data_IF_643444191680
#
_entry.id   IF_643444191680
#
_cell.length_a   1.000
_cell.length_b   1.000
_cell.length_c   1.000
_cell.angle_alpha   90.00
_cell.angle_beta   90.00
_cell.angle_gamma   90.00
#
_symmetry.space_group_name_H-M   'P 1'
#
loop_
_entity.id
_entity.type
_entity.pdbx_description
1 polymer ?
#
# COMPACT_ATOMS: atom_id res chain seq x y z
N UNK A 1 -9.53 34.18 28.37
CA UNK A 1 -11.11 33.10 28.21
C UNK A 1 -10.59 32.39 26.89
N UNK A 2 -9.94 31.71 26.55
CA UNK A 2 -9.77 31.30 25.16
C UNK A 2 -10.44 30.68 24.36
N UNK A 3 -10.76 30.85 23.60
CA UNK A 3 -11.79 30.23 22.40
C UNK A 3 -10.66 29.54 21.93
N UNK A 4 -10.56 28.42 21.46
CA UNK A 4 -9.38 27.79 21.32
C UNK A 4 -10.42 27.11 19.94
N UNK A 5 -10.36 27.51 18.82
CA UNK A 5 -11.25 27.20 17.62
C UNK A 5 -11.56 26.26 17.67
N UNK A 6 -12.97 25.96 16.88
CA UNK A 6 -13.63 24.58 16.67
C UNK A 6 -12.85 24.31 15.71
N UNK A 7 -12.34 25.00 15.28
CA UNK A 7 -11.46 24.46 13.94
C UNK A 7 -10.63 23.25 13.78
N UNK A 8 -9.40 23.73 14.59
CA UNK A 8 -8.68 22.97 14.96
C UNK A 8 -8.54 21.75 15.41
N UNK A 9 -9.48 21.39 16.80
CA UNK A 9 -10.11 20.45 17.21
C UNK A 9 -10.97 19.37 16.20
N UNK A 10 -11.29 20.04 15.34
CA UNK A 10 -12.25 18.59 14.23
C UNK A 10 -11.16 18.23 12.97
N UNK A 11 -10.06 19.46 12.55
CA UNK A 11 -9.30 19.06 11.47
C UNK A 11 -8.03 17.66 12.11
N UNK A 12 -8.09 17.80 13.85
CA UNK A 12 -7.41 16.55 14.10
C UNK A 12 -7.79 15.46 14.40
N UNK A 13 -8.99 15.40 14.19
CA UNK A 13 -9.85 14.35 14.43
C UNK A 13 -10.01 13.40 13.20
N UNK A 14 -10.12 14.02 12.26
CA UNK A 14 -10.14 13.78 10.54
C UNK A 14 -9.04 13.32 10.20
N UNK A 15 -7.94 13.75 10.61
CA UNK A 15 -6.83 13.28 9.96
C UNK A 15 -6.25 12.26 10.34
N UNK A 16 -6.61 11.34 12.09
CA UNK A 16 -6.74 10.83 12.29
C UNK A 16 -7.31 9.44 12.01
N UNK A 17 -8.59 9.80 12.06
CA UNK A 17 -9.47 8.91 10.92
C UNK A 17 -9.00 8.67 9.66
N UNK A 18 -8.66 9.69 8.72
CA UNK A 18 -8.51 9.09 7.68
C UNK A 18 -6.73 8.43 7.38
N UNK A 19 -6.04 8.24 8.30
CA UNK A 19 -4.75 7.47 8.93
C UNK A 19 -5.13 5.99 8.98
N UNK A 20 -6.39 6.10 9.60
CA UNK A 20 -7.21 4.59 10.28
C UNK A 20 -7.28 3.69 9.41
N UNK A 21 -8.41 4.50 8.33
CA UNK A 21 -9.24 4.26 7.80
C UNK A 21 -8.41 4.20 6.25
N UNK A 22 -7.40 4.85 5.98
CA UNK A 22 -6.43 4.64 4.68
C UNK A 22 -5.34 3.05 4.93
N UNK A 23 -5.01 3.13 6.52
CA UNK A 23 -4.49 1.77 6.56
C UNK A 23 -5.01 0.50 6.45
N UNK A 24 -6.14 0.38 7.38
CA UNK A 24 -7.73 0.15 6.93
C UNK A 24 -7.85 -1.06 5.45
N UNK A 25 -7.92 0.45 5.33
CA UNK A 25 -8.45 -0.27 3.20
C UNK A 25 -7.38 -0.56 2.73
N UNK A 26 -6.22 -0.07 2.73
CA UNK A 26 -5.18 -0.77 2.00
C UNK A 26 -5.06 -2.20 2.62
N UNK A 27 -5.02 -2.09 3.41
CA UNK A 27 -4.41 -3.65 4.15
C UNK A 27 -5.59 -4.70 3.59
N UNK A 28 -7.07 -4.31 3.62
CA UNK A 28 -8.26 -5.24 3.34
C UNK A 28 -7.82 -5.32 1.44
N UNK A 29 -7.88 -4.35 0.97
CA UNK A 29 -7.76 -4.61 -0.43
C UNK A 29 -6.44 -5.13 -0.83
N UNK A 30 -4.67 -5.27 0.17
CA UNK A 30 -4.40 -6.74 0.17
C UNK A 30 -4.27 -7.45 -0.23
N UNK A 31 -4.84 -8.15 1.13
CA UNK A 31 -5.73 -9.31 1.58
C UNK A 31 -6.74 -9.86 0.28
N UNK A 32 -7.55 -9.11 0.04
CA UNK A 32 -8.43 -9.41 -1.34
C UNK A 32 -7.48 -9.93 -2.31
N UNK A 33 -6.86 -9.13 -2.92
CA UNK A 33 -5.95 -9.33 -4.25
C UNK A 33 -5.13 -10.71 -4.12
N UNK A 34 -4.26 -10.92 -2.90
CA UNK A 34 -3.37 -11.83 -2.54
C UNK A 34 -4.44 -13.22 -2.17
N UNK A 35 -5.99 -13.52 -2.00
CA UNK A 35 -6.52 -14.52 -1.84
C UNK A 35 -7.02 -14.51 -3.18
N UNK A 36 -7.62 -13.27 -4.17
CA UNK A 36 -8.71 -13.63 -5.13
C UNK A 36 -7.35 -14.07 -6.08
N UNK A 37 -5.96 -13.72 -6.16
CA UNK A 37 -5.45 -14.23 -6.86
C UNK A 37 -5.01 -16.07 -6.96
N UNK A 38 -5.15 -16.33 -5.68
CA UNK A 38 -5.24 -18.52 -6.11
C UNK A 38 -6.98 -18.40 -6.80
N UNK A 39 -8.13 -17.73 -6.75
CA UNK A 39 -9.27 -18.27 -7.36
C UNK A 39 -8.83 -18.33 -8.86
N UNK A 40 -9.38 -20.05 -9.22
CA UNK A 40 -8.98 -20.24 -10.57
C UNK A 40 -10.51 -19.42 -11.32
N UNK A 41 -10.17 -18.80 -12.35
CA UNK A 41 -11.48 -17.78 -13.18
C UNK A 41 -11.19 -16.42 -12.87
N UNK A 42 -10.98 -15.80 -11.68
CA UNK A 42 -10.25 -14.54 -11.58
C UNK A 42 -9.01 -13.94 -12.17
N UNK A 43 -7.71 -15.25 -11.82
CA UNK A 43 -6.82 -15.66 -12.56
C UNK A 43 -6.50 -16.03 -13.73
N UNK A 44 -6.72 -15.69 -15.09
CA UNK A 44 -6.27 -16.39 -16.28
C UNK A 44 -4.95 -16.83 -16.28
N UNK A 45 -4.76 -17.64 -16.91
CA UNK A 45 -3.57 -18.57 -17.65
C UNK A 45 -3.69 -19.42 -16.35
N UNK A 46 -3.96 -19.96 -15.04
CA UNK A 46 -3.63 -20.39 -14.04
C UNK A 46 -2.60 -21.89 -14.13
N UNK A 47 -2.50 -21.89 -15.29
CA UNK A 47 -1.78 -23.14 -14.93
C UNK A 47 -0.45 -22.84 -15.18
N UNK A 48 0.04 -21.67 -15.69
CA UNK A 48 1.39 -21.13 -15.87
C UNK A 48 1.69 -20.14 -14.31
N UNK A 49 0.96 -20.57 -13.44
CA UNK A 49 1.41 -19.69 -11.60
C UNK A 49 2.45 -20.12 -11.53
N UNK A 50 3.51 -19.88 -11.83
CA UNK A 50 4.94 -20.12 -11.13
C UNK A 50 5.24 -19.74 -9.96
N UNK A 51 5.95 -20.18 -9.06
CA UNK A 51 6.40 -19.66 -8.12
C UNK A 51 7.05 -17.79 -8.05
N UNK A 52 8.02 -18.31 -8.42
CA UNK A 52 8.84 -16.51 -8.24
C UNK A 52 8.95 -16.08 -10.04
N UNK A 53 9.95 -16.08 -10.52
CA UNK A 53 9.82 -15.42 -12.13
C UNK A 53 9.37 -16.68 -12.99
N UNK A 54 8.92 -15.96 -14.26
CA UNK A 54 8.18 -15.87 -15.36
C UNK A 54 6.75 -16.84 -15.48
N UNK A 55 6.12 -16.55 -14.03
CA UNK A 55 4.62 -16.51 -14.26
C UNK A 55 4.05 -15.94 -14.92
N UNK A 56 3.29 -16.05 -15.84
CA UNK A 56 2.44 -15.84 -16.75
C UNK A 56 1.13 -15.58 -16.39
N UNK A 57 0.37 -16.39 -15.12
CA UNK A 57 -0.69 -15.97 -14.24
C UNK A 57 -1.04 -14.51 -15.05
N UNK A 58 -2.51 -14.19 -15.29
CA UNK A 58 -2.91 -13.21 -14.81
C UNK A 58 -3.91 -12.81 -13.86
N UNK A 59 -4.10 -11.95 -13.15
CA UNK A 59 -5.25 -11.35 -12.13
C UNK A 59 -5.77 -10.36 -13.17
N UNK A 60 -7.57 -10.95 -13.28
CA UNK A 60 -7.89 -10.14 -13.71
C UNK A 60 -8.00 -10.05 -15.07
N UNK A 61 -6.95 -10.90 -16.04
CA UNK A 61 -6.33 -10.53 -16.77
C UNK A 61 -5.69 -9.24 -17.46
N UNK A 62 -5.10 -8.90 -16.63
CA UNK A 62 -4.26 -7.35 -16.61
C UNK A 62 -3.00 -7.15 -15.63
N UNK A 63 -3.60 -7.61 -14.36
CA UNK A 63 -1.92 -8.29 -12.89
C UNK A 63 -1.24 -9.44 -13.56
N UNK A 64 -0.05 -9.29 -13.67
CA UNK A 64 0.95 -10.65 -13.32
C UNK A 64 0.89 -10.97 -12.11
N UNK A 65 0.57 -12.21 -11.82
CA UNK A 65 0.90 -12.50 -10.52
C UNK A 65 2.08 -14.00 -10.55
N UNK A 66 2.55 -13.80 -9.29
CA UNK A 66 3.29 -15.07 -8.56
C UNK A 66 2.58 -15.37 -7.66
N UNK A 67 3.10 -17.29 -7.42
CA UNK A 67 2.72 -17.59 -5.32
C UNK A 67 3.41 -16.82 -4.90
N UNK A 68 4.82 -16.00 -5.20
CA UNK A 68 5.84 -15.42 -4.11
C UNK A 68 4.45 -13.76 -4.18
N UNK A 69 4.23 -13.38 -5.07
CA UNK A 69 3.67 -11.90 -4.85
C UNK A 69 2.50 -12.16 -4.51
N UNK A 70 2.00 -12.71 -4.41
CA UNK A 70 0.40 -12.87 -3.94
C UNK A 70 0.55 -13.50 -2.67
N UNK A 71 1.53 -13.99 -1.52
CA UNK A 71 2.00 -14.00 -0.27
C UNK A 71 2.84 -13.11 0.21
N UNK A 72 3.34 -12.39 -0.28
CA UNK A 72 3.83 -10.69 -0.11
C UNK A 72 2.25 -9.58 -0.26
N UNK A 73 1.75 -9.88 -0.52
CA UNK A 73 -0.06 -8.97 -0.65
C UNK A 73 -0.43 -9.64 0.64
N UNK A 74 -0.71 -11.25 0.78
CA UNK A 74 -1.58 -11.49 1.59
C UNK A 74 -0.64 -10.98 3.38
N UNK A 75 1.00 -10.87 3.33
CA UNK A 75 1.66 -10.53 4.50
C UNK A 75 1.41 -9.07 4.68
N UNK A 76 1.57 -8.04 3.77
CA UNK A 76 1.26 -6.77 3.59
C UNK A 76 -0.11 -6.49 4.07
N UNK A 77 -1.39 -6.77 3.62
CA UNK A 77 -2.58 -6.74 3.89
C UNK A 77 -2.63 -7.22 5.61
N UNK A 78 -2.23 -8.52 5.93
CA UNK A 78 -2.38 -8.90 6.91
C UNK A 78 -1.64 -7.35 8.35
N UNK A 79 -0.44 -7.32 7.58
CA UNK A 79 0.31 -6.26 8.76
C UNK A 79 -0.54 -4.95 8.56
N UNK A 80 -1.28 -4.73 6.90
CA UNK A 80 -2.18 -3.62 7.31
C UNK A 80 -3.69 -3.41 8.54
N UNK A 81 -3.49 -4.54 8.65
CA UNK A 81 -4.96 -4.73 9.19
C UNK A 81 -4.39 -4.71 10.93
N UNK A 82 -3.50 -5.07 10.93
CA UNK A 82 -2.63 -5.63 12.61
C UNK A 82 -2.42 -3.94 13.16
N UNK A 83 -1.86 -2.97 11.94
CA UNK A 83 -1.42 -2.08 12.04
C UNK A 83 -2.33 -0.92 12.23
N UNK A 84 -3.55 -1.29 11.71
CA UNK A 84 -4.86 -0.14 11.58
C UNK A 84 -5.61 -0.27 13.35
N UNK A 85 -5.13 -0.98 14.29
CA UNK A 85 -5.36 -0.32 15.36
C UNK A 85 -4.72 0.41 16.74
N UNK A 86 -3.88 0.91 15.89
CA UNK A 86 -3.14 1.66 16.32
C UNK A 86 -2.62 2.88 15.85
N UNK A 87 -2.70 4.22 16.18
CA UNK A 87 -2.70 5.62 15.27
C UNK A 87 -1.28 5.40 14.42
N UNK A 88 0.26 5.54 15.54
CA UNK A 88 1.00 5.39 15.38
C UNK A 88 1.70 3.77 14.24
N UNK A 89 1.46 2.84 14.82
CA UNK A 89 1.11 1.65 13.60
C UNK A 89 0.64 2.09 12.28
N UNK A 90 -0.83 2.63 12.61
CA UNK A 90 -1.43 2.94 11.06
C UNK A 90 -0.48 3.79 9.93
N UNK A 91 0.50 5.13 10.54
CA UNK A 91 1.16 5.49 10.10
C UNK A 91 2.01 5.30 9.59
N UNK A 92 2.71 4.02 10.65
CA UNK A 92 4.15 3.35 9.79
C UNK A 92 4.06 2.37 8.84
N UNK A 93 2.87 1.41 8.97
CA UNK A 93 2.21 0.96 7.96
C UNK A 93 1.99 1.90 6.50
N UNK A 94 1.43 2.78 6.40
CA UNK A 94 1.09 3.86 5.19
C UNK A 94 2.69 4.47 4.83
N UNK A 95 3.38 5.05 5.71
CA UNK A 95 4.83 5.21 5.25
C UNK A 95 5.79 4.23 4.59
N UNK A 96 5.77 3.17 5.48
CA UNK A 96 6.63 1.97 4.98
C UNK A 96 6.14 0.84 4.04
N UNK A 97 4.59 0.97 3.61
CA UNK A 97 4.01 0.89 2.98
C UNK A 97 4.17 1.75 1.23
N UNK A 98 4.24 2.88 1.69
CA UNK A 98 4.39 3.38 0.61
C UNK A 98 5.63 3.85 -0.09
N UNK A 99 6.66 3.68 1.17
CA UNK A 99 7.98 3.78 0.60
C UNK A 99 8.42 2.25 -0.11
N UNK A 100 7.94 1.22 0.14
CA UNK A 100 7.66 -0.54 -0.38
C UNK A 100 7.62 -0.49 -1.80
N UNK A 101 6.32 0.40 -2.10
CA UNK A 101 5.80 0.76 -3.45
C UNK A 101 6.63 1.09 -4.15
N UNK A 102 6.96 2.21 -3.50
CA UNK A 102 7.82 3.03 -4.60
C UNK A 102 9.35 2.43 -4.99
N UNK A 103 9.84 1.57 -4.01
CA UNK A 103 11.08 0.84 -4.04
C UNK A 103 10.41 -0.13 -5.57
N UNK A 104 9.70 -0.83 -4.91
CA UNK A 104 8.81 -2.22 -6.06
C UNK A 104 8.46 -1.12 -7.56
N UNK A 105 8.03 -0.19 -7.74
CA UNK A 105 8.20 0.46 -8.79
C UNK A 105 9.36 1.13 -9.58
N UNK A 106 10.32 1.32 -9.18
CA UNK A 106 11.44 1.68 -8.84
C UNK A 106 12.57 0.40 -10.09
N UNK A 107 12.50 -0.59 -9.03
CA UNK A 107 12.70 -1.79 -9.45
C UNK A 107 12.09 -1.94 -10.50
N UNK A 108 10.70 -1.96 -11.06
CA UNK A 108 9.97 -2.71 -12.33
C UNK A 108 9.96 -1.48 -13.34
N UNK A 109 11.06 -0.34 -13.52
CA UNK A 109 11.53 0.37 -14.27
C UNK A 109 12.94 -0.12 -14.59
N UNK A 110 13.40 -0.33 -13.47
CA UNK A 110 15.28 -0.46 -13.51
C UNK A 110 15.29 -2.10 -14.35
N UNK A 111 14.98 -3.16 -13.73
CA UNK A 111 14.70 -4.42 -14.68
C UNK A 111 13.68 -4.55 -15.81
N UNK A 112 13.97 -5.65 -16.84
CA UNK A 112 13.87 -5.85 -17.68
C UNK A 112 12.56 -6.97 -17.50
N UNK A 113 11.31 -6.55 -17.87
CA UNK A 113 10.63 -7.66 -17.29
C UNK A 113 10.10 -8.54 -17.80
N UNK A 114 10.68 -9.18 -18.80
CA UNK A 114 10.76 -10.28 -19.72
C UNK A 114 11.93 -11.17 -19.75
N UNK A 115 12.91 -10.79 -18.55
CA UNK A 115 13.85 -11.45 -18.19
C UNK A 115 13.77 -12.71 -16.65
N UNK A 116 14.27 -12.94 -16.50
CA UNK A 116 14.60 -13.93 -15.08
C UNK A 116 15.02 -12.94 -13.97
N UNK A 117 14.96 -11.78 -14.02
CA UNK A 117 15.68 -10.46 -13.22
C UNK A 117 13.89 -9.93 -12.73
N UNK A 118 13.13 -10.96 -13.43
CA UNK A 118 11.70 -10.48 -12.78
C UNK A 118 11.15 -11.26 -11.86
N UNK A 119 11.55 -11.25 -10.31
CA UNK A 119 11.40 -12.36 -9.56
C UNK A 119 9.76 -12.42 -8.65
N UNK A 120 9.40 -11.21 -9.21
CA UNK A 120 7.79 -11.34 -8.90
C UNK A 120 6.83 -11.21 -9.66
N UNK A 121 7.42 -11.94 -10.81
CA UNK A 121 6.76 -11.73 -12.30
C UNK A 121 5.81 -10.15 -12.27
N UNK A 122 6.27 -9.14 -12.47
CA UNK A 122 5.82 -7.82 -12.49
C UNK A 122 5.13 -7.42 -14.33
N UNK A 123 4.02 -6.91 -14.09
CA UNK A 123 3.74 -6.36 -15.82
C UNK A 123 4.28 -5.09 -15.47
N UNK A 124 4.27 -4.26 -16.81
CA UNK A 124 4.15 -2.86 -16.66
C UNK A 124 2.91 -2.18 -16.14
N UNK A 125 1.64 -2.90 -16.23
CA UNK A 125 0.63 -2.16 -15.38
C UNK A 125 0.15 -2.59 -14.07
N UNK A 126 0.89 -3.52 -12.85
CA UNK A 126 1.41 -3.65 -12.04
C UNK A 126 2.19 -3.01 -11.52
N UNK A 127 3.43 -2.36 -11.95
CA UNK A 127 4.22 -1.58 -11.79
C UNK A 127 3.52 0.27 -11.63
N UNK A 128 2.74 0.32 -12.51
CA UNK A 128 1.81 1.70 -12.14
C UNK A 128 1.28 1.71 -11.45
N UNK A 129 0.78 0.51 -10.80
CA UNK A 129 -0.36 0.46 -9.89
C UNK A 129 0.53 0.42 -8.54
N UNK A 130 1.60 -0.13 -8.31
CA UNK A 130 2.43 0.32 -6.99
C UNK A 130 3.41 1.83 -7.31
N UNK A 131 3.27 2.21 -8.34
CA UNK A 131 3.44 3.85 -8.14
C UNK A 131 2.59 4.53 -7.37
N UNK A 132 1.10 4.00 -7.98
CA UNK A 132 -0.13 4.89 -7.06
C UNK A 132 -0.40 4.78 -6.01
N UNK A 133 0.05 3.57 -5.48
CA UNK A 133 -0.22 3.06 -4.14
C UNK A 133 0.71 3.59 -3.86
N UNK A 134 2.29 4.05 -4.03
CA UNK A 134 3.03 4.39 -3.55
C UNK A 134 2.96 6.09 -3.09
N UNK A 135 2.49 6.71 -3.92
CA UNK A 135 1.87 7.79 -4.10
C UNK A 135 0.99 8.30 -3.14
N UNK A 136 -0.43 7.54 -3.20
CA UNK A 136 -1.61 7.97 -2.05
C UNK A 136 -1.25 7.54 -0.66
N UNK A 137 -0.61 5.95 -0.24
CA UNK A 137 -0.02 5.70 1.15
C UNK A 137 0.97 6.65 1.69
N UNK A 138 2.31 7.20 0.53
CA UNK A 138 3.33 8.01 1.66
C UNK A 138 2.03 9.65 1.40
N UNK A 139 1.39 10.25 0.58
CA UNK A 139 0.92 11.42 0.59
C UNK A 139 -0.24 11.44 2.14
N UNK A 140 -0.66 10.36 2.16
CA UNK A 140 -1.63 10.17 3.63
C UNK A 140 -0.50 10.51 4.88
N UNK A 141 0.46 9.76 4.64
CA UNK A 141 1.40 9.61 6.00
C UNK A 141 2.30 11.10 5.56
N UNK A 142 2.40 11.56 5.09
CA UNK A 142 2.87 12.96 5.12
C UNK A 142 2.01 14.04 5.62
N UNK A 143 0.98 14.19 5.09
CA UNK A 143 0.23 15.27 5.34
C UNK A 143 -0.40 15.24 6.83
N UNK A 144 -0.54 14.23 7.58
CA UNK A 144 -0.76 13.33 8.77
C UNK A 144 0.49 14.26 9.19
N UNK A 145 1.86 13.76 8.94
CA UNK A 145 3.26 14.61 9.64
C UNK A 145 3.12 15.62 9.63
N UNK A 146 2.89 16.87 8.42
CA UNK A 146 2.94 18.17 8.61
C UNK A 146 2.05 19.00 9.17
N UNK A 147 0.93 18.17 9.83
CA UNK A 147 -0.27 18.91 10.57
C UNK A 147 0.08 18.68 11.79
N UNK A 148 0.64 17.57 12.66
CA UNK A 148 1.59 17.24 13.91
C UNK A 148 2.35 18.30 14.31
N UNK A 149 3.19 18.94 13.36
CA UNK A 149 4.11 19.22 13.51
C UNK A 149 3.35 21.13 13.83
N UNK A 150 3.11 21.38 12.83
CA UNK A 150 2.04 22.76 13.05
C UNK A 150 1.53 22.94 14.76
N UNK A 151 0.92 21.84 15.08
CA UNK A 151 0.55 21.95 16.49
C UNK A 151 1.04 22.62 17.95
N UNK A 152 2.34 21.89 17.19
CA UNK A 152 3.72 21.90 18.70
C UNK A 152 3.71 23.41 19.10
N UNK A 153 3.85 24.83 17.60
CA UNK A 153 4.67 25.99 17.78
C UNK A 153 4.04 26.93 18.37
N UNK A 154 2.44 26.82 18.73
CA UNK A 154 1.52 27.34 18.95
C UNK A 154 1.29 27.74 20.32
N UNK A 155 2.14 26.97 21.53
CA UNK A 155 2.28 27.02 22.68
C UNK A 155 3.32 27.65 23.50
N UNK A 156 4.13 28.50 22.66
CA UNK A 156 5.25 29.49 23.15
C UNK A 156 5.36 30.79 23.06
N UNK A 157 4.11 31.44 23.17
CA UNK A 157 4.37 33.13 23.57
C UNK A 157 3.52 33.53 24.98
#
# INVERSE_FOLDING_TARGET
>A
MTTASHHDARDFHVTRELVRTGSMGLGVVFLLLGVLAFVPGLTTQYGSLAFASGSEALLFGVFQVSILLNIVYLIVGAAGIIMSRDSRGSRNFLLGSGALFLIMWIYGVVIDLGSTANFLSFNAAGNWLHLILALVAGGIALTHMARTRGGSQSTHT
#
